data_IF_894374214567
#
_entry.id   IF_894374214567
#
_cell.length_a   1.000
_cell.length_b   1.000
_cell.length_c   1.000
_cell.angle_alpha   90.00
_cell.angle_beta   90.00
_cell.angle_gamma   90.00
#
_symmetry.space_group_name_H-M   'P 1'
#
loop_
_entity.id
_entity.type
_entity.pdbx_description
1 polymer ?
#
# COMPACT_ATOMS: atom_id res chain seq x y z
N UNK A 1 25.32 -16.62 13.76
CA UNK A 1 24.06 -16.61 14.60
C UNK A 1 23.05 -15.66 13.53
N UNK A 2 22.20 -15.84 14.01
CA UNK A 2 20.95 -15.01 13.50
C UNK A 2 21.12 -13.85 14.08
N UNK A 3 21.26 -12.41 13.22
CA UNK A 3 21.67 -11.41 13.45
C UNK A 3 19.78 -10.86 14.72
N UNK A 4 20.27 -10.08 15.14
CA UNK A 4 18.66 -9.32 15.74
C UNK A 4 17.87 -9.28 14.61
N UNK A 5 16.42 -9.82 15.03
CA UNK A 5 15.29 -9.89 14.36
C UNK A 5 14.13 -9.11 14.21
N UNK A 6 13.58 -8.47 13.41
CA UNK A 6 12.34 -7.29 13.62
C UNK A 6 10.91 -7.67 13.26
N UNK A 7 9.97 -7.23 14.18
CA UNK A 7 8.97 -7.51 14.38
C UNK A 7 7.86 -6.28 13.26
N UNK A 8 7.48 -7.26 12.03
CA UNK A 8 6.38 -5.74 11.23
C UNK A 8 4.96 -6.12 11.43
N UNK A 9 4.55 -5.11 11.48
CA UNK A 9 3.03 -5.22 11.93
C UNK A 9 2.52 -4.49 10.76
N UNK A 10 1.20 -5.04 9.71
CA UNK A 10 0.38 -4.15 9.04
C UNK A 10 -1.09 -4.28 9.17
N UNK A 11 -1.51 -2.90 9.70
CA UNK A 11 -2.49 -3.04 10.11
C UNK A 11 -3.52 -2.58 8.96
N UNK A 12 -4.30 -3.34 8.55
CA UNK A 12 -5.44 -3.07 7.62
C UNK A 12 -6.96 -2.91 7.96
N UNK A 13 -7.79 -2.39 7.63
CA UNK A 13 -9.51 -2.21 7.79
C UNK A 13 -10.11 -4.15 8.26
N UNK A 14 -9.26 -4.87 7.30
CA UNK A 14 -10.32 -6.63 7.38
C UNK A 14 -9.32 -7.27 8.34
N UNK A 15 -7.92 -7.41 8.27
CA UNK A 15 -6.50 -8.30 8.62
C UNK A 15 -5.25 -7.33 9.44
N UNK A 16 -5.44 -8.09 10.26
CA UNK A 16 -3.78 -7.51 10.89
C UNK A 16 -2.86 -8.35 10.45
N UNK A 17 -1.62 -8.29 9.81
CA UNK A 17 -0.73 -9.16 9.65
C UNK A 17 0.96 -8.86 10.36
N UNK A 18 1.26 -9.72 10.89
CA UNK A 18 2.59 -10.03 11.72
C UNK A 18 3.68 -10.97 11.23
N UNK A 19 4.70 -10.14 11.13
CA UNK A 19 6.15 -10.81 10.50
C UNK A 19 6.84 -10.86 11.41
N UNK A 20 7.58 -11.85 11.47
CA UNK A 20 9.20 -11.87 12.07
C UNK A 20 10.31 -11.71 10.39
N UNK A 21 10.89 -10.67 10.46
CA UNK A 21 11.97 -10.46 9.93
C UNK A 21 13.36 -10.00 9.68
N UNK A 22 13.89 -10.53 9.08
CA UNK A 22 15.68 -10.13 9.60
C UNK A 22 16.08 -8.60 8.96
N UNK A 23 17.26 -8.57 9.21
CA UNK A 23 17.52 -7.14 8.84
C UNK A 23 17.75 -7.03 7.15
N UNK A 24 17.89 -8.13 6.83
CA UNK A 24 17.79 -8.80 5.05
C UNK A 24 16.58 -8.33 3.73
N UNK A 25 15.27 -8.17 5.07
CA UNK A 25 14.35 -7.78 4.38
C UNK A 25 13.45 -9.53 4.37
N UNK A 26 14.16 -10.76 4.74
CA UNK A 26 13.56 -11.86 4.70
C UNK A 26 12.63 -12.72 5.99
N UNK A 27 11.38 -12.57 5.30
CA UNK A 27 10.34 -12.92 6.51
C UNK A 27 10.71 -14.56 6.74
N UNK A 28 11.03 -14.98 7.89
CA UNK A 28 11.05 -16.07 8.89
C UNK A 28 10.01 -16.55 8.84
N UNK A 29 8.67 -15.86 9.79
CA UNK A 29 7.23 -16.57 10.14
C UNK A 29 6.44 -15.28 9.57
N UNK A 30 5.38 -15.36 9.54
CA UNK A 30 4.21 -14.40 9.41
C UNK A 30 3.05 -15.45 9.56
N UNK A 31 1.96 -14.56 10.53
CA UNK A 31 0.32 -15.28 10.80
C UNK A 31 -0.39 -13.64 10.56
N UNK A 32 -1.93 -13.94 10.66
CA UNK A 32 -2.77 -13.10 10.13
C UNK A 32 -3.64 -13.14 10.87
N UNK A 33 -4.68 -11.83 11.50
CA UNK A 33 -5.81 -12.07 12.30
C UNK A 33 -6.92 -11.24 11.89
N UNK A 34 -8.09 -11.50 11.85
CA UNK A 34 -9.37 -10.62 11.40
C UNK A 34 -8.97 -9.00 12.48
N UNK A 35 -9.00 -8.06 11.85
CA UNK A 35 -9.06 -6.86 12.49
C UNK A 35 -10.64 -6.45 12.60
N UNK A 36 -11.38 -6.12 14.18
CA UNK A 36 -12.00 -5.75 14.84
C UNK A 36 -12.31 -4.46 14.80
N UNK A 37 -12.44 -3.52 13.76
CA UNK A 37 -12.45 -2.17 14.50
C UNK A 37 -13.60 -1.48 15.08
N UNK A 38 -14.59 -2.30 15.26
CA UNK A 38 -15.58 -1.84 16.44
C UNK A 38 -15.79 -1.97 17.49
N UNK A 39 -14.29 -2.53 18.46
CA UNK A 39 -13.52 -2.65 19.23
C UNK A 39 -13.01 -1.29 20.03
N UNK A 40 -12.87 -0.84 18.51
CA UNK A 40 -12.22 0.60 19.38
C UNK A 40 -10.15 0.27 19.13
N UNK A 41 -10.18 1.62 19.88
CA UNK A 41 -8.28 1.85 19.79
C UNK A 41 -7.68 0.93 20.43
N UNK A 42 -8.21 0.91 21.77
CA UNK A 42 -7.76 -0.18 22.87
C UNK A 42 -7.68 -1.88 22.45
N UNK A 43 -8.66 -2.21 21.98
CA UNK A 43 -9.12 -3.71 21.40
C UNK A 43 -7.48 -4.03 20.41
N UNK A 44 -7.83 -2.72 19.42
CA UNK A 44 -6.62 -3.39 18.43
C UNK A 44 -5.47 -2.90 18.56
N UNK A 45 -4.86 -2.41 19.63
CA UNK A 45 -3.52 -2.27 20.29
C UNK A 45 -3.33 -3.36 21.20
N UNK A 46 -4.14 -4.05 22.37
CA UNK A 46 -4.23 -5.28 22.79
C UNK A 46 -4.09 -6.68 21.50
N UNK A 47 -5.07 -6.63 20.63
CA UNK A 47 -4.50 -7.49 19.62
C UNK A 47 -3.22 -7.78 19.12
N UNK A 48 -3.03 -6.61 18.77
CA UNK A 48 -1.04 -5.78 18.12
C UNK A 48 -0.60 -6.79 19.24
N UNK A 49 -0.45 -6.26 20.68
CA UNK A 49 0.51 -6.86 21.62
C UNK A 49 0.48 -8.42 21.56
N UNK A 50 -0.64 -9.35 21.49
CA UNK A 50 -0.45 -10.18 21.99
C UNK A 50 0.06 -11.21 20.99
N UNK A 51 -0.78 -10.61 19.47
CA UNK A 51 -0.06 -11.75 18.54
C UNK A 51 1.51 -11.28 18.25
N UNK A 52 2.26 -10.06 18.58
CA UNK A 52 3.59 -10.10 18.44
C UNK A 52 4.46 -10.90 19.88
N UNK A 53 3.36 -11.03 20.85
CA UNK A 53 4.00 -12.05 22.01
C UNK A 53 3.91 -13.17 21.13
N UNK A 54 2.86 -13.64 20.42
CA UNK A 54 2.54 -14.95 20.33
C UNK A 54 3.47 -15.62 18.97
N UNK A 55 3.70 -14.24 18.10
CA UNK A 55 4.13 -14.83 16.61
C UNK A 55 5.92 -15.11 16.90
N UNK A 56 6.39 -14.36 17.98
CA UNK A 56 7.73 -14.94 19.17
C UNK A 56 7.99 -15.91 19.58
N UNK A 57 6.61 -16.44 20.36
CA UNK A 57 7.25 -17.86 21.15
C UNK A 57 6.40 -18.57 19.87
N UNK A 58 5.87 -18.54 18.74
CA UNK A 58 5.67 -19.81 17.83
C UNK A 58 6.92 -20.02 16.86
N UNK A 59 7.55 -19.05 17.13
CA UNK A 59 8.80 -19.23 16.57
C UNK A 59 9.88 -19.80 17.26
N UNK A 60 9.60 -19.71 18.72
CA UNK A 60 10.91 -20.78 19.96
C UNK A 60 11.85 -19.61 20.08
N UNK A 61 11.30 -17.88 19.69
CA UNK A 61 12.54 -17.35 20.07
C UNK A 61 11.83 -16.23 21.21
N UNK A 62 12.65 -15.18 22.11
CA UNK A 62 12.32 -14.85 23.24
C UNK A 62 12.51 -13.08 22.66
N UNK A 63 11.72 -12.29 23.65
CA UNK A 63 11.98 -11.10 23.36
C UNK A 63 12.83 -10.33 23.32
N UNK A 64 14.42 -11.09 23.92
CA UNK A 64 15.99 -10.70 23.87
C UNK A 64 16.40 -11.07 22.32
N UNK A 65 15.92 -11.88 21.52
CA UNK A 65 16.10 -11.96 19.98
C UNK A 65 15.25 -11.04 19.14
N UNK A 66 14.48 -9.89 19.47
CA UNK A 66 13.97 -8.77 18.96
C UNK A 66 14.32 -8.02 19.38
N UNK A 67 14.76 -7.05 18.30
CA UNK A 67 15.28 -5.52 18.19
C UNK A 67 14.36 -4.28 18.08
N UNK A 68 13.87 -4.48 17.17
CA UNK A 68 11.98 -3.90 17.32
C UNK A 68 10.91 -4.29 16.73
N UNK A 69 10.27 -3.59 17.26
CA UNK A 69 8.74 -3.70 16.58
C UNK A 69 8.37 -2.28 15.38
N UNK A 70 7.99 -2.15 14.14
CA UNK A 70 7.82 -1.67 13.25
C UNK A 70 6.15 -1.66 13.29
N UNK A 71 4.84 -0.95 13.37
CA UNK A 71 3.84 -1.11 12.94
C UNK A 71 3.33 0.47 11.97
N UNK A 72 2.75 -0.53 10.55
CA UNK A 72 2.31 0.28 9.73
C UNK A 72 0.13 0.48 9.88
N UNK A 73 0.23 1.80 9.37
CA UNK A 73 -1.26 1.92 9.67
C UNK A 73 -1.71 2.71 8.86
N UNK A 74 -3.38 2.10 8.55
CA UNK A 74 -3.95 2.85 7.11
C UNK A 74 -4.11 4.84 8.11
N UNK A 75 -4.57 5.86 6.87
CA UNK A 75 -4.84 7.24 7.18
C UNK A 75 -3.23 7.67 7.53
N UNK A 76 -3.45 8.92 8.89
CA UNK A 76 -2.65 9.99 8.76
C UNK A 76 -2.02 9.62 10.40
N UNK A 77 -0.66 9.47 10.13
CA UNK A 77 0.14 9.07 11.12
C UNK A 77 1.00 10.13 11.55
N UNK A 78 1.15 10.77 12.46
CA UNK A 78 2.56 11.07 13.18
C UNK A 78 3.68 10.63 14.08
N UNK A 79 4.49 10.23 13.26
CA UNK A 79 5.77 8.90 13.85
C UNK A 79 6.65 9.90 14.91
N UNK A 80 6.30 11.17 15.31
CA UNK A 80 7.38 11.85 15.62
C UNK A 80 6.95 11.92 17.20
N UNK A 81 5.24 12.05 17.49
CA UNK A 81 4.26 11.89 18.49
C UNK A 81 4.07 10.57 19.12
N UNK A 82 4.10 9.18 17.85
CA UNK A 82 4.20 8.05 17.99
C UNK A 82 2.66 7.59 17.78
N UNK A 83 1.83 8.57 17.13
CA UNK A 83 0.43 8.19 17.67
C UNK A 83 -0.21 8.17 15.80
N UNK A 84 -1.40 7.99 16.21
CA UNK A 84 -2.49 7.67 14.84
C UNK A 84 -3.42 8.79 15.16
N UNK A 85 -3.45 10.03 14.14
CA UNK A 85 -3.77 10.69 14.17
C UNK A 85 -5.05 11.08 13.72
N UNK A 86 -5.71 10.15 12.51
CA UNK A 86 -7.21 10.33 12.13
C UNK A 86 -6.57 8.94 11.03
N UNK A 87 -7.75 7.55 11.30
CA UNK A 87 -7.48 6.68 10.58
C UNK A 87 -9.34 5.59 10.06
N UNK A 88 -9.89 6.74 9.42
CA UNK A 88 -11.33 6.42 9.52
C UNK A 88 -11.63 4.78 9.01
N UNK A 89 -11.22 3.91 8.55
CA UNK A 89 -11.03 2.39 7.90
C UNK A 89 -11.39 1.28 9.52
N UNK A 90 -10.83 2.04 10.74
CA UNK A 90 -10.49 1.70 11.63
C UNK A 90 -11.05 2.28 13.06
N UNK A 91 -12.01 3.30 12.46
CA UNK A 91 -12.46 4.52 13.96
C UNK A 91 -11.72 5.30 14.56
N UNK A 92 -10.75 5.22 14.38
CA UNK A 92 -9.62 6.08 15.32
C UNK A 92 -9.18 7.51 14.92
N UNK A 93 -9.39 7.96 16.22
CA UNK A 93 -8.51 9.72 16.03
C UNK A 93 -7.60 9.96 17.57
N UNK A 94 -6.51 10.12 17.66
CA UNK A 94 -6.01 10.75 18.31
C UNK A 94 -5.49 9.48 19.27
N UNK A 95 -5.03 8.29 18.14
CA UNK A 95 -4.68 7.20 19.31
C UNK A 95 -2.78 7.01 19.45
N UNK A 96 -2.91 6.75 20.79
CA UNK A 96 -1.32 6.98 20.81
C UNK A 96 -0.37 5.50 21.06
N UNK A 97 -0.45 5.37 20.12
CA UNK A 97 0.30 3.64 19.77
C UNK A 97 1.61 3.75 20.34
N UNK A 98 2.61 4.38 19.92
CA UNK A 98 3.97 3.75 20.56
C UNK A 98 4.17 3.71 21.98
N UNK A 99 3.64 4.28 22.80
CA UNK A 99 3.19 4.44 24.40
C UNK A 99 2.30 3.24 24.85
N UNK A 100 0.81 3.15 24.09
CA UNK A 100 0.57 2.02 24.60
C UNK A 100 1.15 0.61 24.60
N UNK A 101 2.01 0.54 23.15
CA UNK A 101 2.68 -1.32 22.97
C UNK A 101 3.42 -1.16 23.34
N UNK A 102 4.61 -0.14 23.83
CA UNK A 102 5.97 -0.18 24.35
C UNK A 102 5.76 -0.39 26.22
N UNK A 103 4.83 -0.45 26.50
CA UNK A 103 4.51 -0.45 27.95
C UNK A 103 4.33 -2.15 28.20
N UNK A 104 3.94 -2.47 27.15
CA UNK A 104 3.32 -4.02 27.06
C UNK A 104 4.51 -5.07 26.23
N UNK A 105 5.20 -4.22 25.61
CA UNK A 105 6.68 -5.41 25.09
C UNK A 105 7.68 -4.44 25.57
N UNK A 106 7.85 -3.60 25.61
CA UNK A 106 9.24 -3.13 26.28
C UNK A 106 10.37 -3.02 25.55
N UNK A 107 10.10 -2.92 24.14
CA UNK A 107 10.95 -2.36 23.00
C UNK A 107 10.98 -1.74 22.05
N UNK A 108 11.75 -1.28 21.30
CA UNK A 108 11.61 0.53 20.24
C UNK A 108 10.19 -0.34 19.80
N UNK A 109 9.53 0.97 19.45
CA UNK A 109 8.16 0.74 18.53
C UNK A 109 8.18 2.07 17.46
N UNK A 110 7.90 1.99 16.09
CA UNK A 110 8.01 2.79 14.80
C UNK A 110 6.97 2.36 14.65
N UNK A 111 6.63 3.70 13.87
CA UNK A 111 5.32 3.44 13.19
C UNK A 111 5.08 4.65 12.29
N UNK A 112 4.31 4.04 10.91
CA UNK A 112 3.82 4.70 9.47
C UNK A 112 3.05 4.80 9.31
N UNK A 113 2.58 5.41 7.69
CA UNK A 113 2.11 4.87 7.51
C UNK A 113 1.80 3.75 6.76
N UNK A 114 1.06 3.16 6.58
CA UNK A 114 0.89 1.66 5.91
C UNK A 114 1.60 1.77 4.21
N UNK A 115 1.24 2.75 3.36
CA UNK A 115 1.50 2.97 2.10
C UNK A 115 3.31 3.70 2.14
N UNK A 116 3.64 4.24 3.21
CA UNK A 116 4.76 4.61 3.46
C UNK A 116 5.65 3.54 3.49
N UNK A 117 5.30 2.59 4.87
CA UNK A 117 6.16 1.75 5.56
C UNK A 117 6.40 0.45 3.79
N UNK A 118 5.24 0.34 3.14
CA UNK A 118 5.66 -0.47 1.64
C UNK A 118 6.32 0.30 0.90
N UNK A 119 6.40 1.59 0.45
CA UNK A 119 7.68 2.10 -0.26
C UNK A 119 9.06 1.86 0.85
N UNK A 120 9.11 2.18 2.34
CA UNK A 120 10.46 1.86 2.79
C UNK A 120 10.78 0.46 2.24
N UNK A 121 10.08 -0.51 2.55
CA UNK A 121 10.46 -1.66 2.18
C UNK A 121 10.77 -2.38 0.57
N UNK A 122 10.03 -1.65 -0.02
CA UNK A 122 10.52 -1.51 -1.47
C UNK A 122 12.21 -0.93 -1.91
N UNK A 123 12.10 0.24 -1.16
CA UNK A 123 13.24 0.54 -1.46
C UNK A 123 14.68 0.01 -0.46
N UNK A 124 14.44 -0.83 0.80
CA UNK A 124 15.39 -0.99 0.85
C UNK A 124 15.84 -2.46 0.50
N UNK A 125 14.59 -3.21 0.24
CA UNK A 125 14.86 -4.82 -0.24
C UNK A 125 14.37 -5.51 -1.12
N UNK A 126 13.42 -4.12 -1.93
CA UNK A 126 12.41 -4.50 -3.57
C UNK A 126 13.18 -3.93 -4.28
N UNK A 127 12.10 -3.72 -5.44
CA UNK A 127 12.11 -3.17 -6.26
C UNK A 127 12.91 -1.79 -6.72
N UNK A 128 12.64 -0.81 -5.43
CA UNK A 128 13.68 0.57 -5.18
C UNK A 128 14.83 0.46 -4.63
N UNK A 129 15.81 -0.92 -4.86
CA UNK A 129 17.07 -0.64 -4.46
C UNK A 129 18.13 -0.05 -5.43
N UNK A 130 18.64 0.54 -4.96
CA UNK A 130 20.17 1.63 -5.84
C UNK A 130 19.74 2.62 -6.06
N UNK A 131 18.20 3.04 -5.59
CA UNK A 131 17.77 4.41 -6.29
C UNK A 131 17.72 5.45 -4.69
N UNK A 132 17.53 6.42 -5.07
CA UNK A 132 17.20 7.06 -3.93
C UNK A 132 16.01 8.14 -3.69
N UNK A 133 15.49 8.05 -4.72
CA UNK A 133 13.99 8.84 -4.94
C UNK A 133 13.14 7.64 -5.72
N UNK A 134 12.26 7.21 -4.97
CA UNK A 134 10.80 6.40 -5.24
C UNK A 134 9.86 6.66 -4.90
N UNK A 135 9.11 6.28 -5.80
CA UNK A 135 7.72 6.24 -5.56
C UNK A 135 7.10 4.87 -5.43
N UNK A 136 6.76 4.35 -4.48
CA UNK A 136 5.29 3.23 -4.32
C UNK A 136 3.82 3.17 -4.49
N UNK A 137 3.26 2.90 -5.08
CA UNK A 137 1.88 2.93 -5.55
C UNK A 137 0.99 1.38 -5.22
N UNK A 138 0.25 1.73 -4.38
CA UNK A 138 -0.57 0.41 -3.95
C UNK A 138 -1.82 0.68 -4.86
N UNK A 139 -2.06 -0.29 -5.55
CA UNK A 139 -3.35 -0.60 -6.76
C UNK A 139 -4.21 -1.46 -5.88
N UNK A 140 -5.63 -1.05 -4.90
CA UNK A 140 -6.30 -2.20 -3.93
C UNK A 140 -7.29 -2.01 -4.19
N UNK A 141 -8.28 -1.58 -2.72
CA UNK A 141 -9.81 -1.00 -2.80
C UNK A 141 -9.47 0.13 -2.74
N UNK A 142 -8.26 0.62 -1.96
CA UNK A 142 -7.85 2.26 -2.55
C UNK A 142 -6.53 2.36 -3.10
N UNK A 143 -6.17 3.66 -3.26
CA UNK A 143 -5.16 3.42 -3.87
C UNK A 143 -4.33 4.72 -2.99
N UNK A 144 -2.97 3.82 -1.92
CA UNK A 144 -2.19 4.15 -1.27
C UNK A 144 -0.76 4.57 -2.14
N UNK A 145 -0.11 5.33 -1.92
CA UNK A 145 1.17 6.15 -1.85
C UNK A 145 2.27 6.29 -0.93
N UNK A 146 3.49 5.89 -0.90
CA UNK A 146 4.81 6.39 -0.03
C UNK A 146 5.58 6.55 -1.29
N UNK A 147 6.73 7.90 -0.41
CA UNK A 147 7.69 8.37 -1.19
C UNK A 147 8.95 8.43 -0.30
N UNK A 148 9.88 7.79 -1.14
CA UNK A 148 11.47 8.07 -0.60
C UNK A 148 11.92 8.84 -1.12
N UNK A 149 12.68 9.96 -1.05
CA UNK A 149 13.14 11.28 -1.25
C UNK A 149 14.41 11.32 -0.32
N UNK A 150 15.31 11.22 -1.50
CA UNK A 150 16.89 11.68 -0.87
C UNK A 150 17.29 10.36 0.40
N UNK A 151 16.79 9.25 -0.29
CA UNK A 151 16.58 7.95 0.76
C UNK A 151 15.93 7.97 2.28
N UNK A 152 14.98 8.55 2.14
CA UNK A 152 14.55 8.68 3.13
C UNK A 152 12.63 9.26 3.03
N UNK A 153 11.70 8.18 4.18
CA UNK A 153 10.82 8.18 4.17
C UNK A 153 10.10 9.86 3.54
N UNK A 154 9.53 10.36 2.97
CA UNK A 154 8.81 11.65 3.12
C UNK A 154 7.64 11.38 3.51
N UNK A 155 7.35 12.33 4.53
CA UNK A 155 5.94 12.80 5.41
C UNK A 155 5.41 13.99 4.88
N UNK A 156 5.89 14.30 4.28
CA UNK A 156 5.45 15.91 4.10
C UNK A 156 5.60 17.00 5.48
N UNK A 157 5.29 17.74 5.52
CA UNK A 157 4.90 19.12 6.79
C UNK A 157 4.11 18.77 7.60
N UNK A 158 3.16 18.19 7.39
CA UNK A 158 2.12 17.99 7.91
C UNK A 158 1.75 16.37 8.12
N UNK A 159 2.28 15.78 7.80
CA UNK A 159 2.60 14.21 7.91
C UNK A 159 1.49 13.62 7.32
N UNK A 160 0.91 13.87 5.84
CA UNK A 160 0.04 13.71 4.91
C UNK A 160 0.42 13.72 3.52
N UNK A 161 1.73 13.35 3.38
CA UNK A 161 2.16 13.36 1.87
C UNK A 161 1.86 11.84 1.35
N UNK A 162 1.65 12.27 -0.19
CA UNK A 162 1.53 10.41 -0.43
C UNK A 162 -0.38 10.12 -0.54
N UNK A 163 -0.55 11.53 -0.93
CA UNK A 163 -2.54 10.80 -0.74
C UNK A 163 -3.26 10.93 -2.58
N UNK A 164 -2.43 9.96 -3.15
CA UNK A 164 -1.91 9.95 -4.59
C UNK A 164 -3.56 9.47 -5.17
N UNK A 165 -4.15 8.62 -4.49
CA UNK A 165 -5.71 8.23 -4.80
C UNK A 165 -6.35 9.01 -4.94
N UNK A 166 -6.65 10.65 -3.82
CA UNK A 166 -7.17 11.62 -3.48
C UNK A 166 -6.93 12.88 -4.83
N UNK A 167 -6.20 12.70 -5.74
CA UNK A 167 -5.62 13.60 -6.44
C UNK A 167 -7.41 13.58 -7.46
N UNK A 168 -7.75 15.10 -7.99
CA UNK A 168 -8.85 14.80 -8.52
C UNK A 168 -8.09 14.96 -9.98
N UNK A 169 -8.60 13.83 -11.18
CA UNK A 169 -8.02 13.53 -11.77
C UNK A 169 -8.94 14.45 -13.82
N UNK A 170 -10.21 14.40 -12.63
CA UNK A 170 -11.32 14.06 -13.92
C UNK A 170 -12.66 14.37 -12.82
N UNK A 171 -13.23 15.61 -13.38
CA UNK A 171 -15.05 15.84 -12.59
C UNK A 171 -15.49 15.11 -12.87
N UNK A 172 -15.86 14.21 -12.13
CA UNK A 172 -17.33 13.25 -12.00
C UNK A 172 -18.19 13.32 -10.83
N UNK A 173 -19.01 12.85 -10.83
CA UNK A 173 -19.97 12.94 -9.39
C UNK A 173 -19.87 11.53 -8.70
N UNK A 174 -19.07 11.06 -8.70
CA UNK A 174 -18.23 9.58 -7.56
C UNK A 174 -18.09 10.09 -6.90
N UNK A 175 -18.37 10.09 -5.51
CA UNK A 175 -18.27 10.54 -4.23
C UNK A 175 -17.18 10.01 -3.95
N UNK A 176 -16.19 10.75 -2.82
CA UNK A 176 -14.85 9.75 -2.46
C UNK A 176 -14.67 10.26 -0.48
N UNK A 177 -14.69 8.62 -0.25
CA UNK A 177 -14.58 8.79 1.20
C UNK A 177 -14.17 10.37 1.95
N UNK A 178 -12.96 10.88 1.32
CA UNK A 178 -12.59 11.95 1.35
C UNK A 178 -13.27 12.93 1.73
N UNK A 179 -14.72 13.08 1.36
CA UNK A 179 -15.71 14.44 1.13
C UNK A 179 -15.53 15.27 -0.04
N UNK A 180 -14.92 14.43 -0.99
CA UNK A 180 -14.61 15.46 -2.58
C UNK A 180 -15.27 14.18 -3.78
N UNK A 181 -15.44 14.83 -5.00
CA UNK A 181 -15.77 14.09 -6.07
C UNK A 181 -14.47 14.17 -7.05
N UNK A 182 -14.03 12.87 -8.03
CA UNK A 182 -13.73 13.34 -8.76
C UNK A 182 -11.79 12.45 -8.55
N UNK A 183 -11.51 12.27 -7.52
CA UNK A 183 -10.95 11.18 -7.09
C UNK A 183 -9.81 10.24 -7.87
N UNK A 184 -8.91 9.99 -7.81
CA UNK A 184 -8.18 8.84 -8.89
C UNK A 184 -8.98 7.63 -8.03
N UNK A 185 -8.96 7.57 -7.19
CA UNK A 185 -9.55 6.48 -6.10
C UNK A 185 -10.76 5.64 -7.16
N UNK A 186 -11.79 6.93 -6.83
CA UNK A 186 -12.95 6.61 -7.46
C UNK A 186 -13.16 6.47 -8.56
N UNK A 187 -12.18 6.21 -9.53
CA UNK A 187 -12.16 6.19 -10.66
C UNK A 187 -11.14 4.52 -11.31
N UNK A 188 -10.67 4.31 -10.17
CA UNK A 188 -9.88 2.64 -10.45
C UNK A 188 -9.28 2.51 -9.18
N UNK A 189 -9.93 2.51 -8.24
CA UNK A 189 -9.61 1.69 -7.39
C UNK A 189 -11.02 0.27 -7.46
N UNK A 190 -10.42 -0.75 -6.66
CA UNK A 190 -11.34 -2.22 -7.08
C UNK A 190 -12.77 -1.76 -6.88
N UNK A 191 -13.52 -1.11 -6.01
CA UNK A 191 -14.82 -0.72 -6.40
C UNK A 191 -15.46 -0.28 -7.71
N UNK A 192 -14.34 0.88 -7.94
CA UNK A 192 -14.63 1.57 -9.24
C UNK A 192 -15.01 0.77 -10.40
N UNK A 193 -13.90 0.29 -10.56
CA UNK A 193 -13.54 -1.14 -11.99
C UNK A 193 -14.90 -1.79 -11.59
N UNK A 194 -15.27 -2.32 -10.62
CA UNK A 194 -15.85 -3.74 -10.69
C UNK A 194 -17.51 -3.06 -11.44
N UNK A 195 -17.57 -1.95 -10.31
CA UNK A 195 -18.98 -1.01 -10.66
C UNK A 195 -18.97 -0.20 -12.04
N UNK A 196 -17.72 0.04 -12.91
CA UNK A 196 -17.82 0.01 -13.94
C UNK A 196 -17.82 -0.76 -15.18
N UNK A 197 -17.42 -2.26 -14.49
CA UNK A 197 -17.47 -3.23 -15.42
C UNK A 197 -19.12 -3.69 -15.29
N UNK A 198 -19.51 -3.42 -14.49
CA UNK A 198 -21.04 -3.99 -13.97
C UNK A 198 -22.15 -2.65 -14.91
N UNK A 199 -21.99 -2.28 -15.86
CA UNK A 199 -22.59 -0.91 -16.53
C UNK A 199 -22.51 -1.76 -17.57
N UNK A 200 -22.42 -2.71 -17.75
CA UNK A 200 -22.27 -3.56 -18.94
C UNK A 200 -23.09 -4.90 -19.17
N UNK A 201 -24.29 -4.98 -19.31
CA UNK A 201 -25.28 -5.90 -19.44
C UNK A 201 -24.33 -7.06 -19.86
N UNK A 202 -23.68 -6.94 -21.07
CA UNK A 202 -22.91 -7.83 -21.52
C UNK A 202 -22.18 -9.11 -20.45
N UNK A 203 -21.08 -7.95 -20.43
CA UNK A 203 -19.67 -7.87 -19.06
C UNK A 203 -20.04 -8.46 -17.94
N UNK A 204 -21.38 -7.99 -17.17
CA UNK A 204 -22.35 -7.98 -15.85
C UNK A 204 -22.92 -9.54 -16.14
N UNK A 205 -23.27 -10.02 -17.14
CA UNK A 205 -23.73 -11.85 -17.22
C UNK A 205 -22.36 -12.45 -17.42
N UNK A 206 -21.41 -12.29 -17.93
CA UNK A 206 -20.00 -13.00 -18.15
C UNK A 206 -19.79 -13.35 -16.60
N UNK A 207 -19.74 -12.08 -16.06
CA UNK A 207 -18.78 -11.89 -14.52
C UNK A 207 -19.41 -12.80 -13.62
N UNK A 208 -21.06 -12.61 -14.03
CA UNK A 208 -22.09 -12.90 -12.51
C UNK A 208 -22.08 -14.62 -12.61
N UNK A 209 -21.58 -14.94 -13.69
CA UNK A 209 -21.84 -16.73 -13.76
C UNK A 209 -20.88 -17.29 -12.28
N UNK A 210 -20.79 -16.54 -11.31
CA UNK A 210 -19.38 -17.23 -10.52
C UNK A 210 -20.13 -17.09 -9.25
N UNK A 211 -20.41 -18.13 -7.75
CA UNK A 211 -20.87 -18.17 -6.92
C UNK A 211 -20.00 -17.52 -6.17
N UNK A 212 -19.59 -16.44 -6.20
CA UNK A 212 -18.97 -15.73 -5.06
C UNK A 212 -19.17 -14.44 -5.90
N UNK A 213 -18.21 -13.23 -4.93
CA UNK A 213 -18.44 -11.62 -4.81
C UNK A 213 -17.37 -11.02 -6.35
N UNK A 214 -17.89 -10.62 -7.30
CA UNK A 214 -17.10 -10.09 -8.23
C UNK A 214 -15.87 -9.79 -8.39
N UNK A 215 -14.33 -9.81 -8.85
CA UNK A 215 -13.40 -9.30 -8.09
C UNK A 215 -12.73 -8.60 -9.77
N UNK A 216 -11.58 -7.62 -9.27
CA UNK A 216 -11.06 -7.03 -10.22
C UNK A 216 -10.18 -8.09 -11.50
N UNK A 217 -9.46 -9.55 -10.50
CA UNK A 217 -8.89 -10.83 -11.33
C UNK A 217 -10.59 -11.03 -12.24
N UNK A 218 -11.10 -11.39 -12.29
CA UNK A 218 -12.40 -11.22 -12.92
C UNK A 218 -12.47 -10.66 -14.25
N UNK A 219 -12.50 -9.54 -14.39
CA UNK A 219 -12.36 -8.33 -15.22
C UNK A 219 -11.17 -8.68 -16.26
N UNK A 220 -9.99 -8.67 -15.56
CA UNK A 220 -8.85 -8.82 -16.02
C UNK A 220 -8.63 -10.18 -16.90
N UNK A 221 -9.20 -11.38 -16.25
CA UNK A 221 -9.52 -12.33 -16.27
C UNK A 221 -9.86 -12.34 -18.09
N UNK A 222 -11.30 -11.72 -18.59
CA UNK A 222 -11.65 -11.46 -19.66
C UNK A 222 -11.15 -10.79 -20.73
N UNK A 223 -10.55 -9.64 -19.97
CA UNK A 223 -9.65 -9.09 -20.85
C UNK A 223 -8.54 -9.75 -21.30
N UNK A 224 -7.98 -10.20 -20.92
CA UNK A 224 -6.66 -11.17 -20.95
C UNK A 224 -7.15 -12.65 -22.17
N UNK A 225 -8.32 -13.14 -22.08
CA UNK A 225 -9.08 -13.19 -23.43
C UNK A 225 -9.53 -12.69 -24.91
N UNK A 226 -9.67 -11.48 -24.76
CA UNK A 226 -9.61 -10.69 -25.45
C UNK A 226 -11.27 -10.36 -25.49
N UNK A 227 -12.00 -10.17 -24.22
CA UNK A 227 -13.34 -9.81 -23.98
C UNK A 227 -12.65 -8.28 -24.82
N UNK A 228 -13.85 -7.29 -25.54
CA UNK A 228 -13.46 -6.08 -25.99
C UNK A 228 -14.17 -4.95 -24.61
N UNK A 229 -15.04 -5.43 -23.89
CA UNK A 229 -15.65 -4.44 -23.18
C UNK A 229 -14.42 -4.53 -21.84
N UNK A 230 -14.17 -5.82 -21.16
CA UNK A 230 -13.35 -5.62 -20.12
C UNK A 230 -11.82 -5.37 -20.90
N UNK A 231 -11.75 -5.27 -22.14
CA UNK A 231 -10.56 -4.24 -22.68
C UNK A 231 -10.61 -3.00 -22.23
N UNK A 232 -11.54 -2.37 -22.55
CA UNK A 232 -12.14 -1.08 -22.46
C UNK A 232 -11.76 -0.49 -21.17
N UNK A 233 -12.65 -1.37 -20.36
CA UNK A 233 -12.85 -1.11 -18.49
C UNK A 233 -11.27 -1.28 -18.12
N UNK A 234 -10.63 -2.29 -18.65
CA UNK A 234 -8.95 -2.15 -17.48
C UNK A 234 -8.05 -1.01 -18.75
N UNK A 235 -8.39 -0.73 -19.42
CA UNK A 235 -7.65 0.58 -21.09
C UNK A 235 -7.75 1.70 -20.29
N UNK A 236 -8.93 2.08 -19.48
CA UNK A 236 -9.44 3.32 -18.36
C UNK A 236 -8.92 2.74 -17.20
N UNK A 237 -8.49 2.08 -16.58
CA UNK A 237 -7.39 1.93 -15.68
C UNK A 237 -6.39 2.51 -16.09
N UNK A 238 -5.70 2.43 -16.88
CA UNK A 238 -4.22 2.92 -17.54
C UNK A 238 -4.47 3.93 -17.57
N UNK A 239 -5.66 4.82 -18.37
CA UNK A 239 -5.54 6.38 -19.02
C UNK A 239 -5.37 7.04 -17.41
N UNK A 240 -6.34 6.60 -16.49
CA UNK A 240 -6.69 7.32 -15.63
C UNK A 240 -5.44 7.28 -14.91
N UNK A 241 -4.86 5.97 -14.63
CA UNK A 241 -3.47 5.60 -13.54
C UNK A 241 -2.29 7.01 -14.32
N UNK A 242 -2.16 6.71 -15.71
CA UNK A 242 -0.97 7.14 -16.28
C UNK A 242 -1.23 8.88 -16.07
N UNK A 243 -2.19 9.57 -16.34
CA UNK A 243 -2.70 10.89 -15.72
C UNK A 243 -2.07 11.32 -14.40
N UNK A 244 -2.30 10.50 -13.69
CA UNK A 244 -2.03 10.19 -12.20
C UNK A 244 -0.10 10.65 -12.24
N UNK A 245 0.18 9.64 -12.70
CA UNK A 245 1.37 9.02 -12.58
C UNK A 245 2.17 10.43 -13.27
N UNK A 246 1.87 10.66 -14.54
CA UNK A 246 2.57 11.84 -15.00
C UNK A 246 2.28 13.38 -14.45
N UNK A 247 1.69 13.80 -12.98
CA UNK A 247 1.47 14.56 -12.51
C UNK A 247 2.61 14.65 -11.47
N UNK A 248 2.80 13.23 -10.84
CA UNK A 248 3.65 13.12 -10.08
C UNK A 248 5.07 12.93 -10.47
N UNK A 249 5.58 12.44 -11.90
CA UNK A 249 6.48 12.58 -12.40
C UNK A 249 7.09 14.03 -12.43
N UNK A 250 6.10 15.25 -12.58
CA UNK A 250 6.25 16.21 -13.15
C UNK A 250 6.82 16.98 -12.02
N UNK A 251 6.02 16.43 -10.73
CA UNK A 251 5.93 17.07 -9.75
C UNK A 251 7.93 17.40 -8.58
N UNK A 252 7.48 15.62 -8.15
CA UNK A 252 8.57 14.71 -7.60
C UNK A 252 9.56 14.26 -8.51
N UNK A 253 9.58 14.42 -9.76
CA UNK A 253 10.57 13.61 -10.29
C UNK A 253 11.59 12.11 -10.35
N UNK A 254 10.76 11.37 -9.72
CA UNK A 254 11.28 10.31 -8.58
C UNK A 254 11.78 9.25 -9.94
N UNK A 255 12.94 8.44 -9.43
CA UNK A 255 14.12 7.69 -10.41
C UNK A 255 13.39 6.12 -10.57
N UNK A 256 12.59 5.58 -10.00
CA UNK A 256 11.50 4.74 -10.18
C UNK A 256 10.21 4.81 -9.44
N UNK A 257 8.93 4.23 -10.19
CA UNK A 257 7.69 3.96 -9.53
C UNK A 257 7.14 2.60 -9.58
N UNK A 258 7.75 1.96 -8.22
CA UNK A 258 6.90 0.50 -7.84
C UNK A 258 5.17 0.80 -7.63
N UNK A 259 4.90 0.00 -8.47
CA UNK A 259 3.24 -0.45 -8.58
C UNK A 259 3.17 -1.86 -7.95
N UNK A 260 2.12 -2.06 -6.80
CA UNK A 260 2.36 -3.03 -5.97
C UNK A 260 0.44 -3.29 -6.10
N UNK A 261 0.15 -4.00 -4.83
CA UNK A 261 -1.00 -4.14 -4.60
C UNK A 261 -2.12 -5.70 -5.75
N UNK A 262 -2.94 -5.80 -5.36
CA UNK A 262 -4.16 -6.23 -6.30
C UNK A 262 -4.07 -6.54 -7.80
N UNK A 263 -4.59 -5.11 -8.06
CA UNK A 263 -4.59 -4.96 -9.84
C UNK A 263 -3.14 -5.44 -10.01
N UNK A 264 -2.38 -4.60 -9.70
CA UNK A 264 -0.96 -5.14 -10.12
C UNK A 264 -0.46 -6.53 -10.26
N UNK A 265 -1.10 -7.67 -9.88
CA UNK A 265 -0.80 -8.67 -10.53
C UNK A 265 -1.73 -9.27 -11.78
N UNK A 266 -2.76 -8.42 -12.46
CA UNK A 266 -2.85 -8.30 -14.09
C UNK A 266 -1.43 -8.81 -14.88
N UNK A 267 -2.15 -9.22 -15.73
CA UNK A 267 -0.58 -9.62 -17.05
C UNK A 267 0.00 -8.17 -17.60
N UNK A 268 0.91 -7.92 -17.93
CA UNK A 268 1.74 -6.85 -17.90
C UNK A 268 1.45 -6.09 -19.15
N UNK A 269 0.64 -7.13 -20.58
CA UNK A 269 0.20 -6.24 -21.52
C UNK A 269 -1.46 -5.78 -21.29
N UNK A 270 -1.71 -5.69 -20.00
CA UNK A 270 -2.91 -5.21 -19.79
C UNK A 270 -2.62 -3.60 -19.15
N UNK A 271 -1.41 -3.98 -18.07
CA UNK A 271 -1.40 -2.42 -17.03
C UNK A 271 0.01 -1.84 -17.84
N UNK A 272 1.23 -2.75 -17.10
CA UNK A 272 2.59 -2.40 -16.77
C UNK A 272 3.08 -1.93 -18.28
N UNK A 273 2.86 -2.33 -19.49
CA UNK A 273 3.09 -2.42 -20.79
C UNK A 273 2.46 -1.15 -21.38
N UNK A 274 1.40 -0.66 -21.45
CA UNK A 274 0.30 0.37 -21.87
C UNK A 274 0.39 1.37 -20.89
N UNK A 275 0.76 1.35 -19.53
CA UNK A 275 1.06 2.30 -18.68
C UNK A 275 2.17 2.86 -18.56
N UNK A 276 3.28 2.05 -19.41
CA UNK A 276 4.83 3.21 -19.46
C UNK A 276 5.02 3.80 -21.22
N UNK A 277 3.96 3.11 -21.94
CA UNK A 277 3.87 3.70 -23.15
C UNK A 277 3.02 4.96 -23.45
N UNK A 278 1.98 4.94 -22.18
CA UNK A 278 0.89 6.26 -22.00
C UNK A 278 1.68 7.54 -21.27
N UNK A 279 2.86 6.77 -20.43
CA UNK A 279 3.61 7.67 -19.08
C UNK A 279 4.80 8.30 -20.31
N UNK A 280 5.62 7.66 -21.18
CA UNK A 280 6.31 8.07 -21.84
C UNK A 280 5.84 9.09 -22.82
N UNK A 281 4.59 8.78 -23.29
CA UNK A 281 4.08 9.54 -24.26
C UNK A 281 3.70 11.21 -24.05
N UNK A 282 3.04 11.49 -22.78
CA UNK A 282 2.47 12.57 -21.66
C UNK A 282 3.43 13.14 -20.62
N UNK A 283 4.20 12.70 -20.23
CA UNK A 283 5.20 13.35 -19.56
C UNK A 283 6.28 14.03 -19.68
N UNK A 284 6.43 15.50 -19.25
CA UNK A 284 8.07 16.42 -19.86
C UNK A 284 9.03 15.50 -20.38
N UNK A 285 9.20 15.97 -21.50
CA UNK A 285 10.14 14.93 -22.46
C UNK A 285 11.93 14.97 -21.66
N UNK A 286 12.37 15.74 -21.26
CA UNK A 286 13.69 15.54 -20.38
C UNK A 286 13.55 13.94 -19.71
N UNK A 287 12.55 13.62 -18.96
CA UNK A 287 12.28 12.59 -17.71
C UNK A 287 11.45 11.13 -18.29
N UNK A 288 11.17 11.33 -19.64
CA UNK A 288 10.19 10.10 -20.66
C UNK A 288 10.90 8.78 -20.71
N UNK A 289 12.59 9.46 -20.85
CA UNK A 289 13.03 7.84 -20.63
C UNK A 289 13.59 7.57 -19.79
N UNK A 290 13.96 8.33 -18.69
CA UNK A 290 14.75 8.69 -17.07
C UNK A 290 13.54 7.48 -15.99
N UNK A 291 12.43 7.67 -16.00
CA UNK A 291 12.00 7.31 -14.64
C UNK A 291 11.34 5.67 -15.07
N UNK A 292 11.53 5.22 -14.32
CA UNK A 292 11.09 3.39 -14.45
C UNK A 292 9.94 3.05 -14.04
N UNK A 293 9.38 2.47 -14.56
CA UNK A 293 7.78 1.92 -14.03
C UNK A 293 8.46 0.39 -13.60
N UNK A 294 8.04 -0.31 -12.85
CA UNK A 294 8.22 -1.37 -12.62
C UNK A 294 7.21 -2.06 -11.18
N UNK A 295 6.71 -3.37 -11.55
CA UNK A 295 6.12 -4.25 -10.69
C UNK A 295 6.66 -4.73 -9.38
N UNK A 296 6.38 -4.35 -7.85
CA UNK A 296 6.31 -4.42 -6.49
C UNK A 296 7.51 -5.49 -6.61
N UNK A 297 8.37 -6.00 -6.09
CA UNK A 297 9.20 -7.48 -5.67
C UNK A 297 8.38 -7.80 -4.53
N UNK A 298 8.35 -7.42 -3.28
CA UNK A 298 7.60 -7.77 -2.44
C UNK A 298 6.23 -7.60 -2.07
N UNK A 299 5.30 -7.19 -3.18
CA UNK A 299 4.05 -7.57 -3.17
C UNK A 299 3.07 -6.87 -2.09
N UNK A 300 2.26 -8.02 -1.87
CA UNK A 300 1.47 -7.33 -0.63
C UNK A 300 2.20 -7.48 0.43
N UNK A 301 3.14 -8.25 0.69
CA UNK A 301 4.23 -7.97 1.95
C UNK A 301 4.74 -6.84 2.26
N UNK A 302 5.32 -5.99 0.96
CA UNK A 302 5.80 -4.40 1.25
C UNK A 302 5.49 -3.90 3.12
N UNK A 303 4.35 -3.66 3.06
CA UNK A 303 3.73 -2.95 3.94
C UNK A 303 4.61 -3.76 5.24
N UNK A 304 4.20 -5.12 5.56
CA UNK A 304 4.92 -5.87 6.94
C UNK A 304 6.36 -5.77 6.84
N UNK A 305 7.41 -5.78 5.39
CA UNK A 305 8.45 -5.99 5.27
C UNK A 305 9.02 -4.51 5.97
N UNK A 306 8.56 -3.56 5.06
CA UNK A 306 8.71 -2.08 4.90
C UNK A 306 8.79 -1.63 6.63
N UNK A 307 7.42 -2.19 7.52
CA UNK A 307 7.33 -1.46 8.91
C UNK A 307 8.06 -2.38 9.94
N UNK A 308 8.62 -3.89 9.75
CA UNK A 308 9.70 -4.72 10.10
C UNK A 308 11.08 -3.83 10.04
N UNK A 309 11.07 -3.25 9.27
CA UNK A 309 12.43 -2.26 8.89
C UNK A 309 12.39 -0.84 9.11
N UNK A 310 11.37 -0.33 9.54
CA UNK A 310 11.41 1.27 10.21
C UNK A 310 12.46 2.03 11.15
N UNK A 311 13.18 0.81 11.74
CA UNK A 311 14.57 1.68 12.85
C UNK A 311 15.69 1.60 11.54
N UNK A 312 15.46 1.69 10.66
CA UNK A 312 16.61 2.10 9.90
C UNK A 312 16.33 3.57 9.25
N UNK A 313 15.62 4.07 9.02
CA UNK A 313 14.86 5.10 8.75
C UNK A 313 15.46 6.41 10.03
N UNK A 314 15.47 7.32 9.17
CA UNK A 314 16.23 8.30 10.01
C UNK A 314 15.53 9.62 10.13
N UNK A 315 14.47 9.31 11.17
CA UNK A 315 13.14 10.05 11.54
C UNK A 315 13.80 11.39 12.20
#
# INVERSE_FOLDING_TARGET
MLGKLNIGVDVGGTNIKFGIVSASGKILLKSSVCTNPVGGGKEILTTITNNVKQIIKNAGLSLNDVNSVGIGFPGTVDHKKGMVVYAPNIYWKDVAVTRSVKQNIRKDIFIAQDSRAAAWGEFLVGSGVGYSDIVSITLGTGIGCGMIINGNIYNGGLNTAGEFGHQVIRENDNPCTCGRKGCLETLIGAPAIIKSALKSKTLAKKIGLKDRPVSVSDIYGLAAEGDKEAIEVTGKVVEYLAAGLVNMINIVSPQVICISGGISNAKDKLLLTPLRKAIQHNVYKPVARKVKIVKSVLGSDAPLVGAALLYKNQF
#
